data_IF_039767886210
#
_entry.id   IF_039767886210
#
_cell.length_a   1.000
_cell.length_b   1.000
_cell.length_c   1.000
_cell.angle_alpha   90.00
_cell.angle_beta   90.00
_cell.angle_gamma   90.00
#
_symmetry.space_group_name_H-M   'P 1'
#
loop_
_entity.id
_entity.type
_entity.pdbx_description
1 polymer ?
#
# COMPACT_ATOMS: atom_id res chain seq x y z
N UNK A 1 7.04 -7.61 15.66
CA UNK A 1 6.10 -7.90 13.81
C UNK A 1 7.40 -7.58 13.16
N UNK A 2 7.41 -8.35 12.17
CA UNK A 2 8.17 -8.28 11.22
C UNK A 2 7.72 -7.53 9.88
N UNK A 3 8.79 -6.23 9.55
CA UNK A 3 8.07 -5.49 8.58
C UNK A 3 9.10 -5.76 7.32
N UNK A 4 8.43 -5.65 5.87
CA UNK A 4 8.96 -5.86 4.38
C UNK A 4 9.26 -4.76 3.53
N UNK A 5 9.96 -4.47 3.06
CA UNK A 5 10.14 -3.81 1.44
C UNK A 5 9.24 -4.22 0.97
N UNK A 6 9.12 -2.98 -0.49
CA UNK A 6 8.29 -3.76 -1.22
C UNK A 6 8.91 -4.17 -2.14
N UNK A 7 10.34 -4.08 -2.18
CA UNK A 7 11.24 -5.49 -3.25
C UNK A 7 11.09 -6.70 -2.42
N UNK A 8 10.99 -6.77 -0.84
CA UNK A 8 11.12 -8.12 -0.70
C UNK A 8 10.05 -8.82 -0.31
N UNK A 9 8.76 -8.32 -0.41
CA UNK A 9 7.16 -8.74 -0.49
C UNK A 9 7.18 -9.44 -1.17
N UNK A 10 6.53 -10.85 -1.34
CA UNK A 10 6.65 -11.93 -2.71
C UNK A 10 5.02 -10.90 -3.99
N UNK A 11 5.91 -10.93 -5.08
CA UNK A 11 5.40 -10.88 -6.46
C UNK A 11 3.26 -10.58 -5.77
N UNK A 12 3.01 -12.12 -5.93
CA UNK A 12 1.81 -12.19 -5.97
C UNK A 12 1.30 -11.85 -4.70
N UNK A 13 1.37 -11.26 -3.60
CA UNK A 13 0.72 -10.17 -2.54
C UNK A 13 0.66 -9.32 -2.75
N UNK A 14 1.91 -8.50 -3.47
CA UNK A 14 1.23 -7.61 -4.16
C UNK A 14 0.67 -6.95 -4.95
N UNK A 15 0.46 -7.79 -5.72
CA UNK A 15 -0.70 -7.87 -7.02
C UNK A 15 -2.07 -8.18 -6.97
N UNK A 16 -2.32 -8.86 -5.64
CA UNK A 16 -3.51 -9.42 -5.00
C UNK A 16 -3.79 -7.40 -4.30
N UNK A 17 -2.92 -6.99 -3.67
CA UNK A 17 -3.37 -6.12 -2.69
C UNK A 17 -3.70 -4.72 -3.84
N UNK A 18 -3.10 -4.83 -4.74
CA UNK A 18 -3.43 -3.62 -6.07
C UNK A 18 -4.52 -4.19 -6.61
N UNK A 19 -5.07 -5.25 -6.71
CA UNK A 19 -6.01 -5.97 -7.16
C UNK A 19 -6.99 -5.39 -6.83
N UNK A 20 -7.35 -5.54 -5.53
CA UNK A 20 -8.23 -5.60 -4.40
C UNK A 20 -8.17 -3.95 -4.51
N UNK A 21 -7.66 -2.84 -4.27
CA UNK A 21 -7.30 -1.22 -4.38
C UNK A 21 -8.22 -0.70 -5.08
N UNK A 22 -8.06 -1.64 -6.55
CA UNK A 22 -8.32 -0.90 -7.82
C UNK A 22 -9.96 -1.30 -8.13
N UNK A 23 -10.79 -2.06 -7.21
CA UNK A 23 -11.78 -2.35 -7.42
C UNK A 23 -12.62 -1.39 -6.44
N UNK A 24 -11.72 -0.31 -5.68
CA UNK A 24 -12.44 0.67 -4.95
C UNK A 24 -12.11 1.52 -5.91
N UNK A 25 -11.01 1.73 -6.41
CA UNK A 25 -10.96 3.45 -6.68
C UNK A 25 -9.56 3.30 -7.36
N UNK A 26 -8.68 5.06 -7.30
CA UNK A 26 -7.94 5.09 -8.42
C UNK A 26 -6.78 5.91 -6.66
N UNK A 27 -7.65 5.57 -5.71
CA UNK A 27 -7.27 6.93 -4.12
C UNK A 27 -6.24 5.94 -3.35
N UNK A 28 -5.81 6.44 -2.39
CA UNK A 28 -4.81 5.72 -1.19
C UNK A 28 -5.73 5.11 -0.57
N UNK A 29 -4.89 3.42 -0.30
CA UNK A 29 -5.87 2.79 0.29
C UNK A 29 -5.21 1.45 1.04
N UNK A 30 -5.64 1.06 2.23
CA UNK A 30 -5.36 0.12 3.13
C UNK A 30 -5.57 -1.53 2.84
N UNK A 31 -5.01 -2.31 2.31
CA UNK A 31 -5.33 -3.48 2.12
C UNK A 31 -4.84 -4.63 3.00
N UNK A 32 -5.67 -5.42 3.57
CA UNK A 32 -5.14 -6.56 5.00
C UNK A 32 -5.63 -7.86 4.38
N UNK A 33 -4.54 -8.33 3.84
CA UNK A 33 -4.06 -9.85 3.39
C UNK A 33 -3.92 -10.98 3.92
N UNK A 34 -4.25 -12.19 3.84
CA UNK A 34 -4.41 -13.13 4.60
C UNK A 34 -3.39 -14.07 3.77
N UNK A 35 -2.02 -14.23 3.74
CA UNK A 35 -1.56 -15.77 2.83
C UNK A 35 -1.89 -17.20 3.70
N UNK A 36 -2.43 -18.06 2.95
CA UNK A 36 -2.17 -19.36 3.37
C UNK A 36 -1.76 -20.76 2.56
N UNK A 37 -1.90 -21.79 2.43
CA UNK A 37 -1.83 -22.71 1.41
C UNK A 37 -2.68 -22.87 0.57
N UNK A 38 -3.66 -22.36 0.57
CA UNK A 38 -4.62 -22.24 -0.50
C UNK A 38 -4.62 -20.65 -1.23
N UNK A 39 -3.92 -20.09 -1.15
CA UNK A 39 -3.61 -18.47 -1.70
C UNK A 39 -3.85 -17.55 -0.71
N UNK A 40 -3.49 -16.26 -1.31
CA UNK A 40 -3.69 -15.12 -0.78
C UNK A 40 -4.94 -14.63 -0.57
N UNK A 41 -5.53 -13.92 0.53
CA UNK A 41 -7.08 -13.70 0.69
C UNK A 41 -7.15 -12.34 0.89
N UNK A 42 -8.13 -11.27 0.47
CA UNK A 42 -8.58 -10.06 1.05
C UNK A 42 -9.03 -10.06 2.16
N UNK A 43 -8.63 -9.52 3.66
CA UNK A 43 -9.55 -9.68 4.69
C UNK A 43 -10.45 -8.08 4.70
N UNK A 44 -10.01 -6.82 4.66
CA UNK A 44 -10.60 -5.31 4.45
C UNK A 44 -9.46 -4.88 3.22
N UNK A 45 -10.28 -3.62 2.83
CA UNK A 45 -9.97 -2.36 2.19
C UNK A 45 -10.35 -1.25 3.07
N UNK A 46 -9.22 -0.57 3.18
CA UNK A 46 -9.92 0.74 4.21
C UNK A 46 -9.76 2.00 3.32
N UNK A 47 -9.91 3.14 2.77
CA UNK A 47 -9.93 4.24 2.34
C UNK A 47 -9.52 5.18 2.93
N UNK A 48 -9.10 5.15 4.38
CA UNK A 48 -8.23 6.18 5.45
C UNK A 48 -7.43 5.32 6.02
N UNK A 49 -6.76 4.86 5.27
CA UNK A 49 -5.36 3.93 6.22
C UNK A 49 -4.72 4.63 6.97
N UNK A 50 -4.02 4.14 7.87
CA UNK A 50 -2.96 4.49 9.18
C UNK A 50 -2.14 4.58 8.34
N UNK A 51 -1.23 5.59 8.66
CA UNK A 51 0.43 5.53 8.14
C UNK A 51 1.30 5.63 9.96
N UNK A 52 2.09 4.64 9.91
CA UNK A 52 2.81 4.66 11.22
C UNK A 52 4.26 4.55 11.56
N UNK A 53 5.19 5.53 11.39
CA UNK A 53 6.25 6.02 11.59
C UNK A 53 7.36 5.10 12.19
N UNK A 54 8.18 4.51 11.85
CA UNK A 54 8.70 2.81 12.24
C UNK A 54 8.30 1.66 11.32
N UNK A 55 7.51 1.62 10.47
CA UNK A 55 6.65 0.69 9.63
C UNK A 55 6.65 0.91 8.13
N UNK A 56 6.39 2.01 7.71
CA UNK A 56 6.52 2.37 6.34
C UNK A 56 7.86 2.80 5.82
N UNK A 57 8.23 3.72 7.22
CA UNK A 57 9.47 3.97 6.87
C UNK A 57 10.61 2.62 7.49
N UNK A 58 10.24 1.87 7.72
CA UNK A 58 10.92 0.36 7.76
C UNK A 58 12.44 0.15 7.02
N UNK A 59 11.99 0.48 5.96
CA UNK A 59 12.55 -0.30 4.24
C UNK A 59 13.01 1.22 3.49
N UNK A 60 12.48 2.04 3.16
CA UNK A 60 13.11 3.23 1.79
C UNK A 60 13.14 4.49 2.91
N UNK A 61 13.40 4.31 3.84
CA UNK A 61 13.18 5.82 4.94
C UNK A 61 12.00 6.80 4.67
N UNK A 62 12.55 7.65 4.26
CA UNK A 62 12.56 8.81 4.58
C UNK A 62 11.52 9.32 2.77
N UNK A 63 11.68 8.04 1.74
CA UNK A 63 11.70 7.66 0.12
C UNK A 63 10.26 8.02 0.32
N UNK A 64 9.57 6.60 1.42
CA UNK A 64 8.43 6.16 0.92
C UNK A 64 7.73 7.61 1.14
N UNK A 65 7.75 8.58 2.10
CA UNK A 65 7.01 9.81 2.46
C UNK A 65 7.00 10.73 1.16
N UNK A 66 8.31 11.00 0.57
CA UNK A 66 8.68 11.95 0.04
C UNK A 66 7.74 11.39 -1.40
N UNK A 67 7.47 10.32 -1.92
CA UNK A 67 6.55 9.38 -2.95
C UNK A 67 5.34 9.64 -2.60
N UNK A 68 4.86 9.46 -1.57
CA UNK A 68 3.53 9.34 -0.87
C UNK A 68 3.09 11.02 -1.37
N UNK A 69 3.90 11.61 -0.54
CA UNK A 69 3.25 13.13 -0.62
C UNK A 69 2.88 13.96 -2.11
N UNK A 70 4.58 13.50 -2.84
CA UNK A 70 4.12 13.58 -4.09
C UNK A 70 3.43 13.29 -5.06
N UNK A 71 2.91 12.10 -4.68
CA UNK A 71 1.83 11.32 -5.57
C UNK A 71 0.42 12.39 -5.21
N UNK A 72 0.26 12.77 -3.97
CA UNK A 72 -0.71 13.78 -3.76
C UNK A 72 -0.92 14.94 -4.53
N UNK A 73 0.29 15.99 -4.39
CA UNK A 73 0.36 16.80 -4.83
C UNK A 73 0.55 16.93 -6.47
N UNK A 74 0.98 15.63 -7.17
CA UNK A 74 0.52 15.52 -8.27
C UNK A 74 -1.27 15.64 -8.75
N UNK A 75 -1.93 14.94 -8.18
CA UNK A 75 -3.29 14.38 -8.33
C UNK A 75 -4.03 16.02 -8.48
N UNK A 76 -3.48 16.81 -7.04
CA UNK A 76 -3.93 18.40 -6.91
C UNK A 76 -3.82 19.39 -8.18
N UNK A 77 -2.22 18.99 -8.79
CA UNK A 77 -2.16 20.18 -9.78
C UNK A 77 -2.74 19.59 -11.16
N UNK A 78 -3.09 18.17 -10.98
CA UNK A 78 -3.83 17.82 -12.56
C UNK A 78 -5.52 18.21 -12.75
N UNK A 79 -5.84 18.49 -11.08
CA UNK A 79 -7.27 18.68 -10.61
C UNK A 79 -7.83 20.28 -10.92
N UNK A 80 -6.64 20.94 -11.18
CA UNK A 80 -6.61 22.55 -11.62
C UNK A 80 -6.57 22.75 -12.72
#
# INVERSE_FOLDING_TARGET
>A
IKTFTLKETPHHVVETAVKAARCIGDGLYGVDLKETKDGVFVIEVNDNPNLDHGWEDSGEKDEVWVRLTQWFLDRLELGN
#
